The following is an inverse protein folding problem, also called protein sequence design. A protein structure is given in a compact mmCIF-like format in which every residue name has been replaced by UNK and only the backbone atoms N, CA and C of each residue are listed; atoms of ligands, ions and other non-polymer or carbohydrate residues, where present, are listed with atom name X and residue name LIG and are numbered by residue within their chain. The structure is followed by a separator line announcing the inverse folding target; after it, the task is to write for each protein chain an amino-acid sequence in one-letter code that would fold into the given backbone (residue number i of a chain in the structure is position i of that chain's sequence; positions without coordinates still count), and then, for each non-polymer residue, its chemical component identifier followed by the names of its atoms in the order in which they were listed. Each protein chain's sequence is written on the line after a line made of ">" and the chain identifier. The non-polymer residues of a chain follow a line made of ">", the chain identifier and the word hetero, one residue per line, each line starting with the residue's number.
data_IF_519429229513
#
_entry.id   IF_519429229513
#
_cell.length_a   1.000
_cell.length_b   1.000
_cell.length_c   1.000
_cell.angle_alpha   90.00
_cell.angle_beta   90.00
_cell.angle_gamma   90.00
#
_symmetry.space_group_name_H-M   'P 1'
#
loop_
_entity.id
_entity.type
_entity.pdbx_description
1 polymer ?
#
# COMPACT_ATOMS: atom_id res chain seq x y z
N UNK A 1 32.14 5.36 -14.83
CA UNK A 1 31.07 6.02 -15.55
C UNK A 1 29.74 6.71 -14.62
N UNK A 2 29.25 7.51 -14.74
CA UNK A 2 28.13 8.17 -13.80
C UNK A 2 26.85 7.10 -13.39
N UNK A 3 26.83 7.23 -12.24
CA UNK A 3 25.04 6.78 -11.52
C UNK A 3 25.32 8.46 -10.73
N UNK A 4 24.39 9.17 -11.15
CA UNK A 4 23.92 10.27 -11.01
C UNK A 4 22.40 9.57 -10.28
N UNK A 5 22.85 10.35 -8.60
CA UNK A 5 21.43 10.07 -8.12
C UNK A 5 20.41 11.14 -8.74
N UNK A 6 19.43 9.88 -9.07
CA UNK A 6 17.96 10.58 -9.45
C UNK A 6 17.29 11.12 -8.20
N UNK A 7 17.58 12.12 -7.78
CA UNK A 7 16.46 12.63 -6.30
C UNK A 7 15.62 12.13 -6.25
N UNK A 8 15.24 10.93 -5.71
CA UNK A 8 13.91 10.76 -4.66
C UNK A 8 12.85 10.90 -4.85
N UNK A 9 12.02 12.15 -6.00
CA UNK A 9 11.17 12.43 -6.12
C UNK A 9 9.87 11.80 -7.03
N UNK A 10 9.05 11.53 -5.90
CA UNK A 10 7.56 10.69 -6.32
C UNK A 10 7.01 11.10 -7.49
N UNK A 11 7.15 10.38 -9.07
CA UNK A 11 5.91 11.61 -9.53
C UNK A 11 4.69 11.53 -8.87
N UNK A 12 4.18 13.32 -9.19
CA UNK A 12 2.88 13.62 -8.70
C UNK A 12 1.86 12.42 -8.91
N UNK A 13 1.09 11.84 -9.72
CA UNK A 13 0.73 11.14 -9.30
C UNK A 13 0.54 9.63 -8.88
N UNK A 14 1.53 9.72 -7.57
CA UNK A 14 1.41 8.90 -6.55
C UNK A 14 1.64 9.51 -5.04
N UNK A 15 2.44 11.01 -4.94
CA UNK A 15 2.28 11.71 -3.71
C UNK A 15 0.66 11.35 -2.87
N UNK A 16 -0.46 11.15 -3.40
CA UNK A 16 -1.26 10.90 -2.41
C UNK A 16 -1.75 9.38 -2.00
N UNK A 17 -0.69 8.37 -2.87
CA UNK A 17 -0.61 6.69 -2.57
C UNK A 17 0.11 6.92 -1.21
N UNK A 18 1.28 7.46 -1.54
CA UNK A 18 2.09 7.26 -0.81
C UNK A 18 2.03 7.90 0.99
N UNK A 19 0.97 8.87 0.81
CA UNK A 19 1.16 9.80 2.00
C UNK A 19 -0.63 8.54 2.78
N UNK A 20 -1.32 7.68 2.17
CA UNK A 20 -2.68 7.05 2.22
C UNK A 20 -2.04 5.74 3.09
N UNK A 21 -0.77 5.55 2.14
CA UNK A 21 -0.22 3.83 2.65
C UNK A 21 0.90 4.41 4.01
N UNK A 22 1.38 5.95 4.43
CA UNK A 22 2.12 5.94 5.21
C UNK A 22 1.01 6.36 6.82
N UNK A 23 -0.29 6.79 5.80
CA UNK A 23 -1.18 7.04 7.07
C UNK A 23 -1.44 5.79 8.14
N UNK A 24 -1.23 4.54 7.88
CA UNK A 24 -1.89 3.71 8.88
C UNK A 24 -0.39 2.54 9.50
N UNK A 25 0.73 4.28 9.47
CA UNK A 25 1.38 3.51 10.15
C UNK A 25 1.00 3.81 11.90
N UNK A 26 1.17 3.19 12.77
CA UNK A 26 0.65 2.89 13.94
C UNK A 26 -0.70 2.43 14.22
N UNK A 27 -1.49 1.14 13.34
CA UNK A 27 -2.54 0.98 13.45
C UNK A 27 -2.30 -0.49 13.23
N UNK A 28 -3.63 -1.60 13.21
CA UNK A 28 -3.83 -2.53 12.83
C UNK A 28 -3.56 -3.00 11.11
N UNK A 29 -3.49 -2.17 10.43
CA UNK A 29 -3.84 -2.31 9.31
C UNK A 29 -2.65 -1.48 8.69
N UNK A 30 -1.22 -1.80 9.42
CA UNK A 30 0.07 -1.06 8.96
C UNK A 30 0.93 -1.96 7.82
N UNK A 31 1.10 -1.34 6.72
CA UNK A 31 1.89 -2.19 5.32
C UNK A 31 3.20 -2.27 6.03
N UNK A 32 3.51 -3.50 6.20
CA UNK A 32 4.83 -3.67 6.54
C UNK A 32 6.14 -4.16 5.15
N UNK A 33 7.49 -3.95 6.08
CA UNK A 33 8.52 -4.36 4.38
C UNK A 33 7.82 -5.10 3.55
N UNK A 34 7.82 -6.09 4.17
CA UNK A 34 7.47 -7.80 3.72
C UNK A 34 5.92 -8.15 2.99
N UNK A 35 5.05 -7.29 3.46
CA UNK A 35 4.01 -6.46 2.25
C UNK A 35 4.56 -6.13 1.02
N UNK A 36 5.27 -4.98 0.89
CA UNK A 36 5.67 -4.32 0.32
C UNK A 36 6.58 -5.16 -0.88
N UNK A 37 7.18 -5.69 -0.28
CA UNK A 37 8.79 -6.93 -1.02
C UNK A 37 7.00 -8.02 -1.15
N UNK A 38 6.24 -8.70 -1.04
CA UNK A 38 5.13 -9.15 -1.76
C UNK A 38 4.42 -8.69 -2.65
N UNK A 39 3.99 -7.13 -2.66
CA UNK A 39 3.63 -6.86 -4.04
C UNK A 39 4.75 -6.07 -4.81
N UNK A 40 5.77 -6.01 -4.51
CA UNK A 40 6.77 -5.93 -5.55
C UNK A 40 7.13 -7.18 -6.16
N UNK A 41 7.20 -8.20 -5.82
CA UNK A 41 6.97 -9.66 -6.51
C UNK A 41 6.64 -9.76 -7.20
N UNK A 42 5.20 -9.55 -7.03
CA UNK A 42 3.71 -9.83 -7.96
C UNK A 42 3.82 -8.61 -9.25
N UNK A 43 4.58 -7.78 -9.19
CA UNK A 43 5.05 -6.49 -10.27
C UNK A 43 6.56 -7.51 -11.04
N UNK A 44 6.97 -8.12 -10.83
CA UNK A 44 7.86 -8.64 -10.91
C UNK A 44 9.25 -8.13 -10.23
N UNK A 45 9.29 -7.34 -9.53
CA UNK A 45 10.34 -6.34 -8.56
C UNK A 45 10.78 -7.25 -7.93
N UNK A 46 11.93 -7.61 -7.49
CA UNK A 46 12.37 -7.98 -6.58
C UNK A 46 13.72 -6.69 -5.63
N UNK A 47 12.61 -6.56 -4.47
CA UNK A 47 13.17 -5.87 -3.47
C UNK A 47 14.27 -6.01 -2.31
N UNK A 48 15.26 -5.63 -2.20
CA UNK A 48 16.13 -5.73 -1.19
C UNK A 48 15.27 -4.94 0.11
N UNK A 49 15.42 -5.62 1.54
CA UNK A 49 15.22 -5.30 2.18
C UNK A 49 15.81 -4.36 2.52
N UNK A 50 14.84 -3.25 2.79
CA UNK A 50 15.47 -1.89 3.11
C UNK A 50 14.19 -1.04 3.78
N UNK A 51 14.52 0.28 4.35
CA UNK A 51 13.49 1.14 5.29
C UNK A 51 12.07 0.96 4.70
N UNK A 52 11.04 1.31 4.79
CA UNK A 52 9.54 1.13 4.51
C UNK A 52 9.49 2.05 3.37
N UNK A 53 9.83 3.48 3.37
CA UNK A 53 9.84 4.48 2.51
C UNK A 53 10.58 3.94 1.15
N UNK A 54 11.89 3.89 1.50
CA UNK A 54 12.27 3.06 0.21
C UNK A 54 12.01 2.13 -0.49
N UNK A 55 11.35 1.26 -0.23
CA UNK A 55 10.80 0.05 -0.77
C UNK A 55 9.80 0.61 -1.47
N UNK A 56 8.47 1.67 -0.77
CA UNK A 56 7.39 2.53 -1.53
C UNK A 56 7.76 3.03 -2.56
N UNK A 57 8.71 3.99 -2.72
CA UNK A 57 9.02 4.88 -3.72
C UNK A 57 9.68 3.87 -4.62
N UNK A 58 10.65 2.74 -4.56
CA UNK A 58 11.14 1.69 -5.54
C UNK A 58 9.71 0.75 -5.92
N UNK A 59 8.70 0.47 -5.34
CA UNK A 59 7.81 -0.28 -6.54
C UNK A 59 7.15 0.73 -6.82
N UNK A 60 6.57 2.20 -6.43
CA UNK A 60 5.99 3.46 -7.57
C UNK A 60 6.38 3.85 -8.18
N UNK A 61 8.00 3.80 -8.69
CA UNK A 61 8.87 4.17 -9.58
C UNK A 61 8.93 2.96 -11.02
N UNK A 62 9.14 1.80 -10.32
CA UNK A 62 9.08 1.03 -11.25
C UNK A 62 7.25 1.04 -11.75
N UNK A 63 6.37 0.90 -11.03
CA UNK A 63 5.36 0.50 -11.48
C UNK A 63 4.81 2.22 -12.65
N UNK A 64 5.25 3.21 -12.29
CA UNK A 64 4.96 4.14 -13.14
C UNK A 64 5.90 3.58 -14.30
N UNK A 65 7.51 3.46 -14.55
CA UNK A 65 8.40 2.86 -15.83
C UNK A 65 7.62 2.16 -16.48
N UNK A 66 6.98 1.03 -15.62
CA UNK A 66 6.24 -0.26 -16.74
C UNK A 66 4.66 0.30 -16.73
N UNK A 67 3.86 1.44 -16.45
CA UNK A 67 2.54 1.26 -16.97
C UNK A 67 1.84 0.30 -16.15
N UNK A 68 2.23 -0.35 -14.79
CA UNK A 68 1.72 -1.09 -13.80
C UNK A 68 1.21 -0.41 -12.84
N UNK A 69 0.94 0.96 -12.37
CA UNK A 69 0.38 1.63 -12.06
C UNK A 69 -1.27 0.98 -11.36
N UNK A 70 -2.05 0.50 -12.05
CA UNK A 70 -2.99 -0.44 -11.44
C UNK A 70 -3.29 -1.51 -11.01
N UNK A 71 -2.12 -2.36 -11.77
CA UNK A 71 -1.56 -3.67 -10.93
C UNK A 71 -0.57 -3.07 -9.55
N UNK A 72 0.13 -2.40 -9.44
CA UNK A 72 0.61 -2.09 -7.67
C UNK A 72 -0.54 -1.31 -6.37
N UNK A 73 -1.50 -0.63 -7.42
CA UNK A 73 -3.03 -0.31 -6.47
C UNK A 73 -3.74 -1.65 -6.42
N UNK A 74 -3.92 -2.31 -7.06
CA UNK A 74 -4.66 -3.51 -6.82
C UNK A 74 -3.89 -4.56 -5.85
N UNK A 75 -2.70 -4.57 -6.22
CA UNK A 75 -1.91 -5.63 -4.78
C UNK A 75 -2.15 -4.81 -2.58
N UNK A 76 -2.03 -3.29 -3.24
CA UNK A 76 -2.42 -2.85 -2.03
C UNK A 76 -3.52 -3.38 -1.95
N UNK A 77 -4.63 -3.15 -2.52
CA UNK A 77 -5.93 -2.81 -1.83
C UNK A 77 -6.62 -4.78 -1.72
N UNK A 78 -5.81 -5.70 -2.38
CA UNK A 78 -6.03 -6.84 -2.03
C UNK A 78 -5.02 -7.12 -0.46
N UNK A 79 -4.18 -6.88 -0.30
CA UNK A 79 -3.54 -6.46 0.94
C UNK A 79 -5.03 -6.03 2.21
N UNK A 80 -5.13 -4.80 2.08
CA UNK A 80 -5.81 -4.06 2.61
C UNK A 80 -7.47 -5.10 3.30
N UNK A 81 -8.13 -5.68 1.98
CA UNK A 81 -9.30 -6.77 2.01
C UNK A 81 -8.74 -7.79 1.98
N UNK A 82 -7.37 -8.61 2.57
CA UNK A 82 -7.24 -9.70 3.01
C UNK A 82 -7.23 -9.49 4.46
N UNK A 83 -6.61 -8.69 5.24
CA UNK A 83 -6.54 -8.18 6.68
C UNK A 83 -8.26 -7.60 7.36
N UNK A 84 -8.45 -6.96 6.17
CA UNK A 84 -10.10 -6.68 6.61
C UNK A 84 -11.02 -7.84 6.95
N UNK A 85 -10.68 -8.72 6.05
CA UNK A 85 -11.53 -10.20 6.46
C UNK A 85 -10.82 -10.99 7.65
N UNK A 86 -9.75 -11.05 7.84
CA UNK A 86 -8.57 -11.72 8.68
C UNK A 86 -9.88 -11.16 9.94
N UNK A 87 -9.94 -9.65 10.54
CA UNK A 87 -10.37 -9.10 11.25
C UNK A 87 -11.35 -9.34 11.76
N UNK A 88 -12.46 -9.42 10.46
CA UNK A 88 -13.40 -10.01 10.47
C UNK A 88 -14.15 -11.83 11.39
N UNK A 89 -12.82 -12.21 10.82
CA UNK A 89 -13.51 -13.93 11.47
C UNK A 89 -12.81 -13.83 12.54
N UNK A 90 -11.87 -12.68 12.85
CA UNK A 90 -11.61 -13.08 14.55
C UNK A 90 -12.61 -12.22 15.56
N UNK A 91 -13.29 -10.96 15.01
CA UNK A 91 -14.35 -10.71 15.92
C UNK A 91 -15.48 -11.55 16.03
N UNK A 92 -15.89 -12.17 15.02
CA UNK A 92 -16.72 -13.65 14.99
C UNK A 92 -16.30 -14.36 16.17
N UNK A 93 -15.24 -14.86 16.20
CA UNK A 93 -14.77 -16.07 17.34
C UNK A 93 -14.06 -15.25 18.34
N UNK A 94 -13.86 -14.16 18.40
CA UNK A 94 -13.40 -13.69 20.08
C UNK A 94 -14.52 -12.07 20.12
N UNK A 95 -15.51 -12.12 20.82
CA UNK A 95 -16.25 -10.99 20.93
C UNK A 95 -15.90 -10.00 21.74
N UNK A 96 -14.68 -10.19 23.06
CA UNK A 96 -14.38 -8.73 23.60
C UNK A 96 -13.53 -8.79 22.71
N UNK A 97 -12.82 -9.40 21.74
CA UNK A 97 -12.00 -8.03 21.13
C UNK A 97 -12.51 -6.89 20.16
N UNK A 98 -13.77 -8.07 19.57
CA UNK A 98 -14.84 -7.36 18.31
C UNK A 98 -14.50 -5.98 18.37
N UNK A 99 -14.94 -4.95 19.41
CA UNK A 99 -14.88 -3.27 19.07
C UNK A 99 -13.35 -2.96 18.37
N UNK A 100 -11.94 -3.47 19.22
CA UNK A 100 -11.07 -2.65 18.33
C UNK A 100 -10.75 -3.67 17.01
N UNK A 101 -11.17 -4.76 16.60
CA UNK A 101 -11.22 -5.19 15.25
C UNK A 101 -12.07 -4.22 14.59
N UNK A 102 -13.16 -4.16 14.71
CA UNK A 102 -14.02 -3.27 13.97
C UNK A 102 -13.23 -2.34 13.69
N UNK A 103 -12.34 -1.50 14.56
CA UNK A 103 -11.88 -0.39 14.10
C UNK A 103 -10.74 -0.14 12.80
N UNK A 104 -9.96 -1.44 12.81
CA UNK A 104 -8.93 -2.09 12.29
C UNK A 104 -9.43 -2.22 10.57
N UNK A 105 -10.74 -2.95 10.76
CA UNK A 105 -11.81 -3.31 9.69
C UNK A 105 -12.35 -1.93 8.93
N UNK A 106 -12.82 -0.71 9.61
CA UNK A 106 -13.04 0.51 9.27
C UNK A 106 -11.58 1.19 8.60
N UNK A 107 -10.76 1.33 9.39
CA UNK A 107 -9.54 1.69 8.72
C UNK A 107 -9.41 1.06 7.34
N UNK A 108 -9.30 -0.65 7.55
CA UNK A 108 -8.42 -0.70 6.51
C UNK A 108 -9.68 -0.48 5.05
N UNK A 109 -11.10 -0.82 5.21
CA UNK A 109 -11.98 -0.34 4.19
C UNK A 109 -11.95 1.18 3.67
N UNK A 110 -11.86 2.43 4.33
CA UNK A 110 -11.50 3.51 4.20
C UNK A 110 -10.27 3.64 3.16
N UNK A 111 -8.92 3.60 3.93
CA UNK A 111 -7.75 3.38 2.90
C UNK A 111 -7.82 2.90 1.74
N UNK A 112 -9.23 1.67 1.44
CA UNK A 112 -9.23 1.21 0.47
C UNK A 112 -9.70 2.33 -0.49
N UNK A 113 -11.11 2.56 -0.23
CA UNK A 113 -11.45 3.60 -0.89
C UNK A 113 -10.55 5.26 -1.14
N UNK A 114 -9.91 5.18 -0.27
CA UNK A 114 -8.85 6.12 -1.15
C UNK A 114 -8.12 5.67 -2.09
N UNK A 115 -7.88 5.08 -1.93
CA UNK A 115 -6.62 3.87 -2.75
C UNK A 115 -7.43 3.81 -3.81
N UNK A 116 -8.52 3.39 -4.25
CA UNK A 116 -9.29 3.34 -5.37
C UNK A 116 -10.22 4.60 -5.97
N UNK A 117 -10.25 5.81 -5.23
CA UNK A 117 -10.25 7.02 -5.63
C UNK A 117 -8.67 7.53 -5.86
N UNK A 118 -7.92 7.29 -5.17
CA UNK A 118 -6.40 7.96 -6.35
C UNK A 118 -6.24 7.24 -7.78
N UNK A 119 -6.64 5.97 -7.79
CA UNK A 119 -6.46 5.00 -9.24
C UNK A 119 -7.67 5.66 -10.18
N UNK A 120 -8.77 6.10 -9.72
CA UNK A 120 -9.76 6.84 -10.94
C UNK A 120 -9.41 8.17 -11.26
N UNK A 121 -8.65 9.38 -10.21
CA UNK A 121 -7.89 10.20 -10.66
C UNK A 121 -6.96 10.35 -11.65
N UNK A 122 -7.32 11.04 -12.85
CA UNK A 122 -6.17 10.65 -13.59
C UNK A 122 -5.34 11.61 -13.55
N UNK A 123 -4.04 11.39 -13.71
CA UNK A 123 -2.71 12.30 -13.19
C UNK A 123 -2.53 13.83 -14.16
N UNK A 124 -3.47 13.74 -15.04
CA UNK A 124 -3.47 14.97 -16.16
C UNK A 124 -4.63 15.81 -15.78
N UNK A 125 -5.83 15.72 -14.90
CA UNK A 125 -6.16 16.94 -14.62
C UNK A 125 -5.90 17.91 -13.38
#
# INVERSE_FOLDING_TARGET
>A
MKQKHHDNVLPPAYEGVERHLMAVFYSGVYVTNADIVKVGKSLGLDLPMKDRMALLKQIMHHAYENNMKAQMMQGFIQLLQERAKTYQTLAQNFPAAAPLMQQWIQKARSTTLLLQREMRSNPYE
#
